data_IF_428815325696
#
_entry.id   IF_428815325696
#
_cell.length_a   1.000
_cell.length_b   1.000
_cell.length_c   1.000
_cell.angle_alpha   90.00
_cell.angle_beta   90.00
_cell.angle_gamma   90.00
#
_symmetry.space_group_name_H-M   'P 1'
#
loop_
_entity.id
_entity.type
_entity.pdbx_description
1 polymer ?
#
# COMPACT_ATOMS: atom_id res chain seq x y z
N UNK A 1 10.44 5.00 9.62
CA UNK A 1 9.15 6.41 9.57
C UNK A 1 7.90 4.97 9.26
N UNK A 2 7.10 5.33 10.21
CA UNK A 2 6.40 4.63 10.08
C UNK A 2 4.68 5.00 8.75
N UNK A 3 4.25 4.23 7.88
CA UNK A 3 3.29 5.21 7.60
C UNK A 3 2.12 4.29 7.39
N UNK A 4 0.81 4.23 7.39
CA UNK A 4 -0.34 3.75 7.20
C UNK A 4 -1.25 4.60 6.63
N UNK A 5 -1.45 3.23 5.66
CA UNK A 5 -2.26 3.47 4.88
C UNK A 5 -3.77 2.72 5.06
N UNK A 6 -4.91 3.75 5.00
CA UNK A 6 -6.25 3.28 5.85
C UNK A 6 -7.13 1.96 4.42
N UNK A 7 -6.43 1.85 3.51
CA UNK A 7 -7.26 1.08 2.81
C UNK A 7 -6.04 -0.04 2.24
N UNK A 8 -6.59 -1.38 1.87
CA UNK A 8 -6.41 -2.06 0.96
C UNK A 8 -5.91 -2.03 -0.07
N UNK A 9 -4.85 -2.61 -1.18
CA UNK A 9 -4.44 -2.42 -2.74
C UNK A 9 -6.29 -2.98 -3.20
N UNK A 10 -6.27 -2.89 -4.58
CA UNK A 10 -7.39 -2.59 -5.24
C UNK A 10 -7.50 -4.07 -5.35
N UNK A 11 -8.33 -5.03 -6.09
CA UNK A 11 -8.60 -6.28 -6.11
C UNK A 11 -8.01 -6.61 -7.67
N UNK A 12 -7.50 -5.58 -8.70
CA UNK A 12 -7.46 -5.62 -9.61
C UNK A 12 -5.99 -5.19 -9.95
N UNK A 13 -4.71 -6.00 -8.67
CA UNK A 13 -3.43 -5.89 -8.75
C UNK A 13 -3.38 -7.27 -8.30
N UNK A 14 -4.14 -8.07 -8.03
CA UNK A 14 -3.91 -9.65 -8.02
C UNK A 14 -3.19 -9.88 -9.34
N UNK A 15 -2.56 -11.03 -9.37
CA UNK A 15 -2.22 -11.98 -10.28
C UNK A 15 -3.49 -12.90 -10.91
N UNK A 16 -4.28 -13.23 -9.91
CA UNK A 16 -5.83 -14.19 -10.26
C UNK A 16 -6.25 -12.68 -11.01
N UNK A 17 -6.55 -11.71 -10.73
CA UNK A 17 -7.81 -10.90 -11.24
C UNK A 17 -7.89 -11.30 -12.98
N UNK A 18 -8.93 -10.91 -13.67
CA UNK A 18 -9.39 -11.66 -14.78
C UNK A 18 -9.89 -10.40 -15.76
N UNK A 19 -9.72 -9.16 -15.05
CA UNK A 19 -10.68 -8.25 -15.53
C UNK A 19 -9.48 -7.53 -16.92
N UNK A 20 -10.00 -6.15 -16.90
CA UNK A 20 -9.63 -5.65 -18.43
C UNK A 20 -7.96 -4.59 -17.83
N UNK A 21 -7.05 -4.39 -18.79
CA UNK A 21 -5.92 -3.15 -18.03
C UNK A 21 -6.47 -2.23 -17.80
N UNK A 22 -7.27 -2.00 -18.37
CA UNK A 22 -7.95 -0.45 -17.91
C UNK A 22 -8.56 -0.04 -16.88
N UNK A 23 -9.49 -0.95 -16.48
CA UNK A 23 -10.18 -1.34 -15.24
C UNK A 23 -8.96 -1.25 -14.19
N UNK A 24 -7.77 -1.96 -14.27
CA UNK A 24 -6.71 -2.10 -13.53
C UNK A 24 -5.88 -0.87 -13.17
N UNK A 25 -5.65 -0.12 -14.83
CA UNK A 25 -4.79 0.49 -14.60
C UNK A 25 -5.85 2.36 -13.94
N UNK A 26 -7.52 2.31 -13.62
CA UNK A 26 -7.72 3.05 -13.36
C UNK A 26 -7.86 2.91 -12.01
N UNK A 27 -8.08 1.97 -11.24
CA UNK A 27 -8.57 1.46 -10.12
C UNK A 27 -6.76 1.59 -9.54
N UNK A 28 -6.11 1.16 -9.85
CA UNK A 28 -4.49 1.19 -9.50
C UNK A 28 -4.06 2.74 -9.48
N UNK A 29 -4.41 4.09 -10.30
CA UNK A 29 -3.97 4.82 -9.96
C UNK A 29 -4.59 5.92 -9.10
N UNK A 30 -6.00 5.54 -8.16
CA UNK A 30 -6.55 5.87 -7.19
C UNK A 30 -6.04 5.34 -6.16
N UNK A 31 -5.18 4.18 -6.08
CA UNK A 31 -5.04 2.98 -4.92
C UNK A 31 -3.46 4.21 -4.80
N UNK A 32 -2.46 4.45 -6.08
CA UNK A 32 -1.51 4.61 -6.06
C UNK A 32 -1.24 6.02 -5.83
N UNK A 33 -2.27 7.10 -5.69
CA UNK A 33 -2.48 8.36 -5.23
C UNK A 33 -2.79 8.49 -4.13
N UNK A 34 -3.70 7.73 -3.72
CA UNK A 34 -4.02 7.90 -2.11
C UNK A 34 -2.68 7.06 -1.29
N UNK A 35 -2.33 6.42 -1.51
CA UNK A 35 -0.82 5.75 -0.67
C UNK A 35 0.16 7.07 -1.04
N UNK A 36 0.19 7.41 -1.83
CA UNK A 36 1.72 8.57 -2.10
C UNK A 36 1.52 10.00 -0.85
N UNK A 37 0.17 10.30 -1.08
CA UNK A 37 -0.17 11.61 -0.74
C UNK A 37 -0.35 10.88 1.01
N UNK A 38 -0.69 9.32 1.52
CA UNK A 38 -0.46 8.81 2.78
C UNK A 38 1.33 9.02 3.14
N UNK A 39 2.03 8.80 2.24
CA UNK A 39 3.54 8.79 2.44
C UNK A 39 4.12 10.32 2.23
N UNK A 40 3.26 11.41 1.61
CA UNK A 40 3.80 12.61 2.05
C UNK A 40 3.24 12.79 2.79
N UNK A 41 2.35 12.64 3.37
CA UNK A 41 1.83 13.35 4.92
C UNK A 41 2.52 12.98 6.58
N UNK A 42 3.06 11.69 6.18
CA UNK A 42 3.89 11.22 7.10
C UNK A 42 5.45 11.58 6.84
N UNK A 43 6.19 11.91 5.92
CA UNK A 43 7.13 12.91 5.46
C UNK A 43 6.97 14.18 6.34
N UNK A 44 6.13 14.59 6.19
CA UNK A 44 5.83 15.98 6.89
C UNK A 44 5.48 16.13 7.91
N UNK A 45 5.11 15.00 8.51
CA UNK A 45 4.89 14.88 10.21
C UNK A 45 6.42 14.90 10.52
N UNK A 46 7.35 13.45 9.89
CA UNK A 46 8.28 13.29 9.97
C UNK A 46 9.43 14.88 9.87
N UNK A 47 9.47 15.47 9.09
CA UNK A 47 10.24 16.94 8.87
C UNK A 47 10.12 17.63 10.62
N UNK A 48 8.39 17.94 10.55
CA UNK A 48 8.20 19.05 11.63
C UNK A 48 8.81 18.19 12.92
N UNK A 49 9.17 16.94 13.14
CA UNK A 49 9.33 16.19 14.20
C UNK A 49 11.30 16.53 14.63
N UNK A 50 11.83 16.93 13.55
CA UNK A 50 12.96 16.84 13.00
C UNK A 50 13.72 15.74 12.11
N UNK A 51 13.11 14.77 11.87
CA UNK A 51 13.67 13.58 11.20
C UNK A 51 13.96 14.01 9.97
N UNK A 52 15.59 13.49 9.84
CA UNK A 52 16.09 13.31 9.03
C UNK A 52 15.75 12.17 8.17
N UNK A 53 15.45 12.20 6.79
CA UNK A 53 15.61 10.98 6.36
C UNK A 53 16.76 10.45 5.39
N UNK A 54 18.09 10.04 5.27
CA UNK A 54 19.18 10.01 4.77
C UNK A 54 19.25 8.54 4.62
N UNK A 55 18.46 8.22 3.35
CA UNK A 55 17.92 6.88 3.00
C UNK A 55 19.16 6.11 2.08
N UNK A 56 20.06 5.97 2.81
CA UNK A 56 21.58 5.25 1.78
C UNK A 56 21.15 3.93 1.99
N UNK A 57 20.36 3.19 2.59
CA UNK A 57 19.54 1.59 2.39
C UNK A 57 18.44 2.33 3.26
N UNK A 58 17.64 1.13 2.67
CA UNK A 58 15.72 1.17 3.24
C UNK A 58 15.25 0.02 3.27
N UNK A 59 15.28 -0.68 4.59
CA UNK A 59 14.42 -1.67 4.84
C UNK A 59 12.69 -1.52 4.64
N UNK A 60 12.40 -2.24 4.06
CA UNK A 60 10.79 -2.06 4.51
C UNK A 60 9.83 -3.41 4.82
N UNK A 61 9.39 -2.91 6.00
CA UNK A 61 8.19 -3.72 7.03
C UNK A 61 7.16 -3.71 6.50
N UNK A 62 6.69 -4.59 5.85
CA UNK A 62 5.00 -4.46 5.85
C UNK A 62 3.97 -5.63 6.53
N UNK A 63 3.20 -4.54 7.17
CA UNK A 63 2.19 -5.42 8.15
C UNK A 63 0.89 -5.55 7.48
N UNK A 64 0.23 -5.93 6.98
CA UNK A 64 -1.25 -6.09 6.09
C UNK A 64 -2.45 -6.53 7.09
N UNK A 65 -3.29 -5.26 7.96
CA UNK A 65 -4.46 -5.67 8.89
C UNK A 65 -5.44 -5.86 8.01
N UNK A 66 -6.30 -7.17 8.14
CA UNK A 66 -7.47 -7.31 7.29
C UNK A 66 -8.78 -6.89 8.56
N UNK A 67 -9.48 -6.24 7.68
CA UNK A 67 -10.58 -6.20 8.77
C UNK A 67 -11.18 -7.47 9.17
N UNK A 68 -11.61 -8.61 8.44
CA UNK A 68 -11.90 -10.11 8.51
C UNK A 68 -11.12 -10.76 8.79
N UNK A 69 -10.96 -12.11 9.71
CA UNK A 69 -10.80 -13.20 9.47
C UNK A 69 -11.05 -14.44 9.10
N UNK A 70 -10.66 -13.86 7.05
CA UNK A 70 -10.79 -15.16 6.26
C UNK A 70 -9.53 -15.84 6.44
N UNK A 71 -9.88 -17.49 5.55
CA UNK A 71 -8.71 -18.00 5.84
C UNK A 71 -8.20 -17.90 4.26
N UNK A 72 -6.68 -16.90 4.56
CA UNK A 72 -6.32 -16.86 2.93
C UNK A 72 -4.83 -17.61 3.20
N UNK A 73 -4.52 -17.56 1.65
CA UNK A 73 -3.17 -18.23 1.28
C UNK A 73 -2.30 -17.42 1.46
N UNK A 74 -0.86 -17.21 2.14
CA UNK A 74 -0.38 -16.07 2.22
C UNK A 74 0.40 -15.90 0.79
N UNK A 75 0.52 -16.65 -0.38
CA UNK A 75 0.73 -16.07 -1.69
C UNK A 75 -0.66 -15.30 -2.52
N UNK A 76 -1.84 -15.45 -1.73
CA UNK A 76 -3.00 -14.80 -2.06
C UNK A 76 -3.05 -13.55 -0.96
N UNK A 77 -2.13 -13.42 -0.54
CA UNK A 77 -2.25 -11.61 0.16
C UNK A 77 -1.90 -10.48 -0.64
N UNK A 78 -1.01 -11.03 -1.57
CA UNK A 78 -1.21 -9.81 -2.70
C UNK A 78 -2.17 -10.26 -4.02
N UNK A 79 -3.20 -11.09 -3.76
CA UNK A 79 -3.58 -11.79 -4.77
C UNK A 79 -4.98 -11.48 -4.97
N UNK A 80 -5.95 -11.61 -3.35
CA UNK A 80 -7.36 -11.46 -3.35
C UNK A 80 -7.51 -10.52 -1.86
N UNK A 81 -7.82 -9.29 -1.92
CA UNK A 81 -8.16 -8.69 -0.53
C UNK A 81 -9.71 -9.05 -0.09
#
# INVERSE_FOLDING_TARGET
MRIEVPFLPPVEYSPNWRGHWAEKHKAGKVYHDAVFYCCVDATNRGNRKGLSFPLVKAKLNLTVVFAEQRLRDENNLLARF
#
